data_IF_879616620167
#
_entry.id   IF_879616620167
#
_cell.length_a   1.000
_cell.length_b   1.000
_cell.length_c   1.000
_cell.angle_alpha   90.00
_cell.angle_beta   90.00
_cell.angle_gamma   90.00
#
_symmetry.space_group_name_H-M   'P 1'
#
loop_
_entity.id
_entity.type
_entity.pdbx_description
1 polymer ?
#
# COMPACT_ATOMS: atom_id res chain seq x y z
N UNK A 1 0.77 -8.79 2.64
CA UNK A 1 1.06 -7.41 3.09
C UNK A 1 0.50 -6.79 3.26
N UNK A 2 0.25 -5.18 4.35
CA UNK A 2 -0.72 -4.76 4.10
C UNK A 2 -1.05 -4.03 3.00
N UNK A 3 -0.02 -3.27 2.02
CA UNK A 3 -0.36 -3.04 1.03
C UNK A 3 -1.66 -3.63 0.00
N UNK A 4 -1.36 -5.05 0.05
CA UNK A 4 -1.84 -5.96 -1.22
C UNK A 4 -3.29 -6.17 0.02
N UNK A 5 -3.04 -6.25 0.96
CA UNK A 5 -4.55 -6.58 2.07
C UNK A 5 -5.01 -5.19 2.06
N UNK A 6 -4.86 -3.96 2.77
CA UNK A 6 -5.42 -2.87 2.31
C UNK A 6 -5.81 -2.27 1.13
N UNK A 7 -5.20 -2.80 -0.15
CA UNK A 7 -5.69 -1.86 -1.64
C UNK A 7 -7.23 -3.19 -1.76
N UNK A 8 -6.97 -4.04 -1.74
CA UNK A 8 -8.34 -5.86 -1.78
C UNK A 8 -9.33 -5.06 -1.12
N UNK A 9 -8.84 -4.63 0.02
CA UNK A 9 -10.34 -4.66 1.22
C UNK A 9 -10.90 -2.95 0.97
N UNK A 10 -9.92 -2.05 0.31
CA UNK A 10 -10.88 -0.66 -0.30
C UNK A 10 -11.28 -1.02 -1.63
N UNK A 11 -10.97 -1.79 -2.19
CA UNK A 11 -11.91 -1.66 -3.67
C UNK A 11 -13.15 -2.59 -3.16
N UNK A 12 -13.59 -3.39 -1.74
CA UNK A 12 -14.72 -3.32 -1.33
C UNK A 12 -14.95 -3.01 -0.96
N UNK A 13 -15.27 -2.13 -0.37
CA UNK A 13 -15.16 -1.19 1.21
C UNK A 13 -16.68 -0.77 0.89
N UNK A 14 -16.92 0.36 -0.29
CA UNK A 14 -18.32 0.85 -1.01
C UNK A 14 -19.13 -0.20 -1.04
N UNK A 15 -18.97 -1.42 -2.07
CA UNK A 15 -20.14 -2.15 -2.32
C UNK A 15 -20.30 -2.60 -0.78
N UNK A 16 -19.31 -3.45 -0.01
CA UNK A 16 -19.96 -3.92 1.63
C UNK A 16 -20.42 -3.11 2.09
N UNK A 17 -20.83 -1.36 2.41
CA UNK A 17 -21.18 -0.60 2.89
C UNK A 17 -22.41 0.10 2.50
N UNK A 18 -22.71 -0.71 1.24
CA UNK A 18 -24.00 0.34 0.69
C UNK A 18 -24.84 1.13 1.33
N UNK A 19 -25.64 0.23 2.60
CA UNK A 19 -26.25 0.79 3.25
C UNK A 19 -26.40 1.92 4.19
N UNK A 20 -24.56 2.20 4.49
CA UNK A 20 -24.05 3.35 4.85
C UNK A 20 -23.87 4.06 4.18
N UNK A 21 -23.50 4.02 2.90
CA UNK A 21 -23.08 4.77 1.98
C UNK A 21 -24.45 6.12 1.42
N UNK A 22 -25.14 5.49 1.44
CA UNK A 22 -26.87 5.45 0.59
C UNK A 22 -27.56 6.38 1.72
N UNK A 23 -27.29 6.06 3.03
CA UNK A 23 -28.50 6.54 4.37
C UNK A 23 -27.62 7.35 5.34
N UNK A 24 -26.09 7.28 5.55
CA UNK A 24 -26.03 7.78 6.75
C UNK A 24 -24.90 9.06 6.25
N UNK A 25 -25.20 10.67 7.04
CA UNK A 25 -24.56 11.66 6.41
C UNK A 25 -23.41 11.21 7.10
N UNK A 26 -21.96 10.58 6.40
CA UNK A 26 -20.74 10.98 6.25
C UNK A 26 -19.68 11.42 5.00
N UNK A 27 -18.24 11.24 5.65
CA UNK A 27 -17.88 11.64 4.58
C UNK A 27 -17.26 9.99 3.93
N UNK A 28 -17.76 9.37 2.81
CA UNK A 28 -17.51 8.06 2.31
C UNK A 28 -16.12 7.68 2.34
N UNK A 29 -15.01 8.62 1.93
CA UNK A 29 -13.56 8.52 2.07
C UNK A 29 -13.27 7.58 3.16
N UNK A 30 -13.93 7.50 4.31
CA UNK A 30 -13.23 7.29 5.60
C UNK A 30 -13.38 5.63 5.71
N UNK A 31 -14.40 5.14 4.80
CA UNK A 31 -14.50 3.82 4.39
C UNK A 31 -13.21 3.57 4.62
N UNK A 32 -12.66 3.42 2.80
CA UNK A 32 -11.32 3.51 2.45
C UNK A 32 -10.29 4.07 3.63
N UNK A 33 -10.52 4.80 4.15
CA UNK A 33 -9.44 5.18 5.10
C UNK A 33 -8.78 3.89 6.70
N UNK A 34 -10.36 3.73 6.68
CA UNK A 34 -10.15 2.75 7.83
C UNK A 34 -9.54 1.38 7.83
N UNK A 35 -10.06 0.98 6.27
CA UNK A 35 -9.43 -0.47 6.11
C UNK A 35 -7.89 0.13 5.53
N UNK A 36 -7.38 0.72 5.38
CA UNK A 36 -6.05 1.29 4.82
C UNK A 36 -5.49 0.99 6.09
N UNK A 37 -6.34 1.90 7.52
CA UNK A 37 -5.38 2.13 9.05
C UNK A 37 -5.27 0.85 9.41
N UNK A 38 -6.41 -0.39 9.15
CA UNK A 38 -6.64 -1.37 9.90
C UNK A 38 -5.36 -2.44 9.11
N UNK A 39 -4.84 -2.42 7.56
CA UNK A 39 -3.98 -3.02 7.67
C UNK A 39 -2.86 -3.01 8.20
N UNK A 40 -2.49 -1.52 8.11
CA UNK A 40 -1.65 -0.82 8.37
C UNK A 40 -1.02 -1.11 10.41
N UNK A 41 -2.29 -1.14 10.98
CA UNK A 41 -2.28 -1.93 12.20
C UNK A 41 -2.00 -3.44 12.17
N UNK A 42 -2.18 -3.78 11.65
CA UNK A 42 -1.47 -5.15 11.34
C UNK A 42 -0.25 -5.06 11.29
N UNK A 43 0.18 -4.73 10.10
CA UNK A 43 1.54 -4.72 10.11
C UNK A 43 2.37 -4.12 11.09
N UNK A 44 2.18 -3.15 12.40
CA UNK A 44 2.64 -3.06 13.31
C UNK A 44 2.73 -3.89 14.21
N UNK A 45 1.69 -4.75 14.16
CA UNK A 45 1.46 -5.70 14.80
C UNK A 45 2.50 -6.73 14.26
N UNK A 46 3.04 -6.96 13.03
CA UNK A 46 4.15 -8.33 12.67
C UNK A 46 4.93 -7.54 12.75
N UNK A 47 5.56 -6.24 12.68
CA UNK A 47 6.78 -5.48 12.87
C UNK A 47 7.08 -5.40 14.18
N UNK A 48 6.44 -5.37 15.32
CA UNK A 48 6.59 -5.16 16.71
C UNK A 48 7.17 -6.95 16.90
N UNK A 49 6.51 -8.00 16.62
CA UNK A 49 6.74 -9.67 16.79
C UNK A 49 8.07 -9.59 15.88
N UNK A 50 8.37 -9.08 15.36
CA UNK A 50 9.68 -9.14 14.22
C UNK A 50 10.70 -8.48 15.07
N UNK A 51 10.43 -7.07 15.18
CA UNK A 51 11.35 -6.56 16.23
C UNK A 51 11.69 -7.01 17.51
N UNK A 52 10.80 -7.89 18.52
CA UNK A 52 10.99 -8.89 19.57
C UNK A 52 12.21 -10.24 19.23
N UNK A 53 11.83 -10.84 17.68
CA UNK A 53 12.67 -11.64 17.72
C UNK A 53 13.89 -10.69 17.66
N UNK A 54 13.89 -9.99 16.85
CA UNK A 54 15.87 -9.23 16.69
C UNK A 54 16.31 -8.63 17.56
N UNK A 55 15.36 -8.42 18.73
CA UNK A 55 15.77 -8.12 20.00
C UNK A 55 16.18 -9.17 21.13
N UNK A 56 15.67 -10.38 20.90
CA UNK A 56 16.30 -12.03 21.04
C UNK A 56 17.36 -12.77 21.15
N UNK A 57 17.84 -11.89 19.72
CA UNK A 57 19.03 -12.21 19.13
C UNK A 57 19.92 -11.52 19.04
N UNK A 58 19.99 -10.32 20.07
CA UNK A 58 20.77 -8.97 20.07
C UNK A 58 21.13 -8.24 18.79
N UNK A 59 20.59 -8.37 17.73
CA UNK A 59 20.65 -7.62 16.56
C UNK A 59 19.47 -6.67 16.52
N UNK A 60 18.91 -6.09 17.35
CA UNK A 60 18.14 -4.99 17.42
C UNK A 60 19.08 -3.78 17.41
N UNK A 61 18.61 -2.73 16.21
CA UNK A 61 19.19 -1.52 15.60
C UNK A 61 18.18 -0.36 15.90
N UNK A 62 18.89 0.89 16.19
CA UNK A 62 18.57 2.51 16.25
C UNK A 62 18.04 2.54 14.30
N UNK A 63 18.49 2.13 13.53
CA UNK A 63 17.77 1.78 11.98
C UNK A 63 16.41 2.04 11.89
N UNK A 64 16.07 0.88 13.24
CA UNK A 64 14.15 0.41 12.56
C UNK A 64 13.45 1.87 12.62
N UNK A 65 13.79 2.84 13.48
CA UNK A 65 13.11 3.83 13.22
C UNK A 65 12.95 4.61 12.06
N UNK A 66 13.98 4.31 11.20
CA UNK A 66 13.52 4.28 9.58
C UNK A 66 12.32 3.73 8.87
N UNK A 67 11.75 2.89 10.13
CA UNK A 67 10.78 1.99 8.94
C UNK A 67 9.98 3.16 9.13
N UNK A 68 9.37 3.92 10.33
CA UNK A 68 8.31 4.95 10.65
C UNK A 68 7.99 5.73 8.98
N UNK A 69 9.09 6.56 8.68
CA UNK A 69 8.63 6.97 7.64
C UNK A 69 8.74 6.30 6.41
N UNK A 70 8.92 5.25 6.11
CA UNK A 70 8.74 4.34 5.29
C UNK A 70 6.94 4.08 5.46
N UNK A 71 6.72 3.59 6.64
CA UNK A 71 4.89 3.22 6.60
C UNK A 71 4.29 4.77 6.50
N UNK A 72 4.56 6.23 6.58
CA UNK A 72 3.97 6.95 6.12
C UNK A 72 3.88 7.06 4.94
N UNK A 73 4.14 6.49 4.51
CA UNK A 73 4.92 7.23 2.48
C UNK A 73 4.09 5.36 2.10
N UNK A 74 3.80 4.19 2.78
CA UNK A 74 2.91 3.20 2.74
C UNK A 74 1.46 3.30 2.41
N UNK A 75 1.61 4.72 4.21
CA UNK A 75 -0.07 4.75 3.96
C UNK A 75 -0.79 5.55 3.09
N UNK A 76 0.38 6.12 2.64
CA UNK A 76 -0.16 7.15 1.39
C UNK A 76 -0.46 6.88 -0.11
N UNK A 77 0.94 5.90 -0.52
CA UNK A 77 0.80 4.79 -1.74
C UNK A 77 -0.31 3.99 -1.59
N UNK A 78 -0.44 3.49 -0.54
CA UNK A 78 -2.11 2.10 -0.56
C UNK A 78 -3.32 3.41 -0.40
N UNK A 79 -3.50 4.12 0.51
CA UNK A 79 -4.75 4.95 0.46
C UNK A 79 -5.10 5.32 -1.37
N UNK A 80 -3.78 6.46 -2.03
CA UNK A 80 -3.99 6.59 -3.38
C UNK A 80 -4.91 5.80 -4.18
N UNK A 81 -3.56 4.21 -4.21
CA UNK A 81 -4.46 3.25 -5.02
C UNK A 81 -5.65 2.73 -4.13
N UNK A 82 -5.89 2.48 -3.13
CA UNK A 82 -6.99 2.55 -2.63
C UNK A 82 -8.44 2.82 -3.00
N UNK A 83 -8.67 4.23 -3.31
CA UNK A 83 -9.61 5.35 -3.88
C UNK A 83 -9.93 4.58 -4.98
N UNK A 84 -8.90 4.80 -5.82
CA UNK A 84 -8.59 4.14 -7.13
C UNK A 84 -9.51 3.02 -7.59
N UNK A 85 -8.82 1.84 -6.93
CA UNK A 85 -9.63 0.57 -6.85
C UNK A 85 -11.10 0.60 -6.39
N UNK A 86 -11.61 1.54 -5.36
CA UNK A 86 -12.73 1.33 -4.76
C UNK A 86 -13.59 2.23 -5.54
N UNK A 87 -13.00 3.63 -6.45
CA UNK A 87 -13.87 4.14 -7.59
C UNK A 87 -14.10 2.77 -8.46
N UNK A 88 -13.57 2.19 -9.01
CA UNK A 88 -13.31 1.52 -10.23
C UNK A 88 -14.27 0.47 -9.90
N UNK A 89 -14.36 -0.75 -8.75
CA UNK A 89 -15.20 -1.22 -8.37
C UNK A 89 -16.49 -0.71 -8.35
N UNK A 90 -17.00 0.41 -7.72
CA UNK A 90 -18.63 0.70 -7.93
C UNK A 90 -19.27 0.88 -9.61
N UNK A 91 -18.20 1.33 -10.56
CA UNK A 91 -18.64 1.46 -11.86
C UNK A 91 -18.69 -0.26 -12.61
N UNK A 92 -17.66 -0.93 -12.17
CA UNK A 92 -17.50 -2.21 -12.36
C UNK A 92 -17.13 -3.23 -11.64
N UNK A 93 -18.45 -4.27 -11.07
CA UNK A 93 -18.75 -4.81 -9.79
C UNK A 93 -17.55 -5.72 -9.78
N UNK A 94 -17.21 -6.48 -11.14
CA UNK A 94 -16.07 -7.55 -11.76
C UNK A 94 -14.61 -7.45 -11.00
N UNK A 95 -14.58 -6.06 -11.19
CA UNK A 95 -12.95 -5.39 -11.52
C UNK A 95 -12.23 -5.80 -10.07
N UNK A 96 -13.13 -5.88 -8.66
CA UNK A 96 -12.80 -6.18 -7.78
C UNK A 96 -11.95 -7.74 -7.70
N UNK A 97 -12.44 -8.77 -8.22
CA UNK A 97 -11.58 -9.80 -8.54
C UNK A 97 -9.99 -9.49 -9.53
N UNK A 98 -10.33 -8.93 -10.66
CA UNK A 98 -8.94 -8.64 -11.42
C UNK A 98 -8.03 -7.38 -11.01
N UNK A 99 -8.48 -6.61 -9.99
CA UNK A 99 -7.39 -6.04 -8.92
C UNK A 99 -6.62 -6.71 -7.91
N UNK A 100 -7.33 -8.28 -7.35
CA UNK A 100 -6.59 -8.93 -6.23
C UNK A 100 -5.49 -9.88 -7.21
N UNK A 101 -6.12 -10.18 -8.36
CA UNK A 101 -5.01 -10.83 -9.42
C UNK A 101 -3.81 -10.12 -9.19
N UNK A 102 -3.84 -8.71 -10.30
CA UNK A 102 -3.13 -8.17 -10.37
C UNK A 102 -2.12 -7.61 -9.38
N UNK A 103 -2.65 -7.41 -7.68
CA UNK A 103 -1.75 -7.11 -6.77
C UNK A 103 -0.83 -8.30 -6.36
N UNK A 104 -1.89 -9.76 -6.76
CA UNK A 104 -0.45 -10.59 -6.66
C UNK A 104 0.62 -11.28 -7.44
N UNK A 105 0.15 -10.76 -8.61
CA UNK A 105 1.16 -10.41 -9.98
C UNK A 105 2.42 -9.22 -9.51
N UNK A 106 1.90 -8.34 -8.76
CA UNK A 106 2.87 -7.17 -8.87
C UNK A 106 3.60 -7.52 -7.39
N UNK A 107 2.67 -8.58 -6.07
CA UNK A 107 3.70 -9.08 -5.30
C UNK A 107 4.88 -10.27 -5.57
N UNK A 108 4.52 -11.35 -6.95
CA UNK A 108 5.81 -12.08 -7.68
C UNK A 108 6.45 -11.21 -8.36
N UNK A 109 6.47 -10.12 -8.57
CA UNK A 109 7.17 -9.42 -9.48
C UNK A 109 8.02 -8.53 -8.79
N UNK A 110 7.99 -8.72 -7.58
CA UNK A 110 8.66 -7.67 -6.23
C UNK A 110 9.51 -8.97 -5.80
N UNK A 111 10.65 -8.29 -5.52
CA UNK A 111 11.85 -8.57 -4.56
C UNK A 111 11.47 -8.89 -2.86
N UNK A 112 10.64 -9.94 -2.84
CA UNK A 112 9.88 -9.83 -1.52
C UNK A 112 10.41 -11.52 -1.07
N UNK A 113 10.23 -12.43 -1.86
CA UNK A 113 10.41 -13.80 -0.97
C UNK A 113 12.07 -14.09 -2.00
N UNK A 114 12.76 -13.16 -2.70
CA UNK A 114 13.52 -13.42 -3.50
C UNK A 114 14.91 -12.54 -3.55
N UNK A 115 16.02 -12.76 -3.50
CA UNK A 115 17.15 -11.43 -3.74
C UNK A 115 17.25 -10.61 -5.00
N UNK A 116 16.94 -9.58 -5.16
CA UNK A 116 16.95 -8.39 -6.39
C UNK A 116 17.83 -8.77 -7.44
N UNK A 117 19.30 -9.56 -7.15
CA UNK A 117 20.41 -9.92 -7.64
C UNK A 117 19.97 -11.46 -8.43
N UNK A 118 18.79 -12.15 -8.43
CA UNK A 118 18.16 -12.84 -8.95
C UNK A 118 17.50 -12.43 -10.56
N UNK A 119 17.64 -11.46 -10.52
CA UNK A 119 16.37 -10.83 -11.48
C UNK A 119 17.42 -10.27 -12.89
N UNK A 120 17.21 -11.26 -13.82
CA UNK A 120 17.63 -10.86 -15.30
C UNK A 120 17.99 -9.04 -15.47
N UNK A 121 19.02 -8.59 -16.14
CA UNK A 121 19.57 -7.68 -16.28
C UNK A 121 18.21 -6.62 -17.11
N UNK A 122 17.33 -7.54 -18.10
CA UNK A 122 16.04 -7.20 -18.89
C UNK A 122 15.38 -6.37 -17.88
N UNK A 123 15.09 -7.13 -17.17
CA UNK A 123 13.95 -6.75 -16.15
C UNK A 123 14.28 -5.42 -14.77
N UNK A 124 15.36 -5.24 -14.99
CA UNK A 124 16.19 -4.72 -13.69
C UNK A 124 14.93 -2.93 -14.16
N UNK A 125 14.76 -2.54 -15.25
CA UNK A 125 14.45 -1.41 -15.02
C UNK A 125 13.07 -1.32 -14.68
N UNK A 126 11.87 -2.64 -15.19
CA UNK A 126 10.48 -2.26 -14.39
C UNK A 126 10.33 -2.73 -13.28
N UNK A 127 12.33 -3.17 -12.42
CA UNK A 127 12.39 -3.27 -10.85
C UNK A 127 12.20 -2.05 -10.54
N UNK A 128 12.89 -1.21 -10.97
CA UNK A 128 13.41 0.11 -10.69
C UNK A 128 12.37 1.28 -11.08
N UNK A 129 10.88 0.96 -11.87
CA UNK A 129 9.98 1.51 -12.07
C UNK A 129 9.02 1.09 -10.95
N UNK A 130 9.10 0.10 -10.42
CA UNK A 130 8.20 -0.43 -9.16
C UNK A 130 7.66 0.13 -8.36
N UNK A 131 7.01 0.85 -7.71
CA UNK A 131 7.77 1.60 -5.44
C UNK A 131 7.46 0.82 -4.88
N UNK A 132 6.87 -0.37 -5.35
CA UNK A 132 6.52 -1.23 -4.00
C UNK A 132 7.69 -1.99 -3.66
N UNK A 133 8.92 -2.01 -5.22
CA UNK A 133 10.24 -2.75 -5.04
C UNK A 133 10.68 -1.91 -3.66
N UNK A 134 10.74 -0.58 -4.32
CA UNK A 134 11.76 0.37 -3.43
C UNK A 134 11.17 0.58 -1.98
N UNK A 135 9.52 0.49 -1.88
CA UNK A 135 9.14 0.69 -0.20
C UNK A 135 9.60 -0.92 0.87
N UNK A 136 9.77 -1.93 -0.50
CA UNK A 136 10.41 -2.91 0.16
C UNK A 136 11.88 -3.18 0.68
N UNK A 137 12.70 -2.23 -0.60
CA UNK A 137 13.87 -2.55 -0.35
C UNK A 137 14.38 -1.53 1.27
N UNK A 138 13.52 -0.06 1.34
CA UNK A 138 13.73 0.28 2.42
C UNK A 138 13.15 -0.33 3.95
N UNK A 139 12.64 -0.77 4.20
CA UNK A 139 12.00 -2.00 4.74
C UNK A 139 12.91 -2.56 5.56
N UNK A 140 13.45 -3.55 4.26
CA UNK A 140 14.72 -4.54 4.55
C UNK A 140 16.00 -3.61 5.12
N UNK A 141 16.85 -2.48 4.35
CA UNK A 141 17.95 -1.65 4.67
C UNK A 141 17.84 -1.08 6.58
N UNK A 142 16.24 -0.71 6.63
CA UNK A 142 15.83 -0.40 7.88
C UNK A 142 16.20 -1.81 9.25
N UNK A 143 15.51 -2.54 9.14
CA UNK A 143 15.57 -4.16 9.68
C UNK A 143 16.87 -4.73 9.58
N UNK A 144 17.40 -4.65 8.24
CA UNK A 144 18.37 -6.37 8.53
C UNK A 144 19.78 -5.38 8.12
N UNK A 145 20.15 -4.55 7.10
CA UNK A 145 21.30 -3.94 6.66
C UNK A 145 21.98 -3.24 7.74
N UNK A 146 20.97 -2.32 8.28
CA UNK A 146 21.37 -1.08 9.27
C UNK A 146 22.01 -0.23 8.48
N UNK A 147 21.55 -0.23 7.58
CA UNK A 147 22.18 1.44 6.39
C UNK A 147 21.13 2.36 6.18
N UNK A 148 21.18 3.44 5.70
CA UNK A 148 20.25 4.17 4.99
C UNK A 148 19.60 4.17 3.70
N UNK A 149 18.44 4.29 3.33
CA UNK A 149 18.00 4.26 2.25
C UNK A 149 18.53 4.58 1.16
N UNK A 150 18.64 4.41 -0.03
CA UNK A 150 19.43 4.90 -0.90
C UNK A 150 18.55 6.52 -1.26
N UNK A 151 18.98 7.71 -1.13
CA UNK A 151 18.13 8.62 -1.39
C UNK A 151 17.43 9.08 -2.60
N UNK A 152 18.40 8.43 -3.96
CA UNK A 152 17.40 8.38 -5.15
C UNK A 152 16.03 7.84 -5.08
N UNK A 153 16.04 6.48 -4.52
CA UNK A 153 14.93 5.49 -4.25
C UNK A 153 13.90 6.34 -3.27
N UNK A 154 14.22 6.78 -2.03
CA UNK A 154 13.16 7.68 -1.31
C UNK A 154 12.54 9.02 -2.16
N UNK A 155 13.23 9.32 -2.92
CA UNK A 155 12.86 10.51 -3.47
C UNK A 155 11.66 10.32 -4.70
N UNK A 156 12.16 9.21 -4.87
CA UNK A 156 11.10 8.56 -5.98
C UNK A 156 9.79 8.19 -5.57
N UNK A 157 10.07 7.33 -4.11
CA UNK A 157 8.81 6.77 -3.26
C UNK A 157 7.96 7.95 -3.10
N UNK A 158 8.69 8.72 -2.71
CA UNK A 158 7.64 10.39 -2.37
C UNK A 158 7.22 10.64 -3.46
N UNK A 159 7.65 10.88 -4.27
CA UNK A 159 7.10 11.52 -5.63
C UNK A 159 5.77 10.89 -5.75
N UNK A 160 6.45 9.19 -6.10
CA UNK A 160 5.15 8.50 -6.77
C UNK A 160 3.37 8.33 -5.84
N UNK A 161 4.65 8.02 -4.87
CA UNK A 161 3.38 7.93 -3.32
C UNK A 161 2.42 9.40 -3.09
N UNK A 162 3.37 10.53 -3.45
CA UNK A 162 2.36 11.51 -3.13
C UNK A 162 1.40 11.95 -4.51
N UNK A 163 1.72 11.58 -5.78
CA UNK A 163 0.96 12.01 -6.82
C UNK A 163 0.06 10.86 -7.08
N UNK A 164 0.23 9.86 -6.88
CA UNK A 164 -0.91 8.29 -6.07
C UNK A 164 -2.02 8.76 -4.88
N UNK A 165 -1.59 9.35 -4.31
CA UNK A 165 -2.48 9.82 -3.09
C UNK A 165 -3.23 11.00 -3.44
N UNK A 166 -2.45 11.59 -4.27
CA UNK A 166 -3.34 13.25 -4.85
C UNK A 166 -4.94 13.16 -6.11
N UNK A 167 -3.99 12.03 -6.73
CA UNK A 167 -4.62 11.73 -7.88
C UNK A 167 -6.08 10.63 -7.38
N UNK A 168 -5.45 9.60 -6.61
CA UNK A 168 -6.36 8.89 -5.79
C UNK A 168 -7.32 9.49 -5.24
N UNK A 169 -7.36 10.38 -4.33
CA UNK A 169 -8.05 11.37 -3.15
C UNK A 169 -9.05 12.20 -4.69
N UNK A 170 -8.34 12.66 -5.04
CA UNK A 170 -8.86 13.94 -6.29
C UNK A 170 -9.97 13.08 -7.29
N UNK A 171 -9.96 12.00 -7.81
CA UNK A 171 -10.75 11.33 -8.52
C UNK A 171 -11.77 10.36 -7.75
N UNK A 172 -11.59 10.30 -6.47
CA UNK A 172 -12.63 9.58 -5.74
C UNK A 172 -13.89 10.73 -5.25
N UNK A 173 -12.99 12.12 -4.79
CA UNK A 173 -14.08 13.41 -4.62
C UNK A 173 -14.69 13.46 -5.55
N UNK A 174 -14.30 13.24 -7.16
CA UNK A 174 -14.85 13.91 -8.20
C UNK A 174 -16.04 13.00 -8.54
N UNK A 175 -15.88 11.59 -7.97
CA UNK A 175 -16.64 10.26 -8.12
C UNK A 175 -17.75 10.09 -7.07
N UNK A 176 -17.95 10.85 -6.29
CA UNK A 176 -18.81 10.22 -5.33
C UNK A 176 -19.83 11.06 -5.64
N UNK A 177 -20.30 11.69 -6.22
CA UNK A 177 -21.69 12.10 -6.79
C UNK A 177 -22.39 11.13 -7.15
N UNK A 178 -21.79 10.25 -7.95
CA UNK A 178 -21.86 9.30 -8.65
C UNK A 178 -22.76 7.72 -8.26
N UNK A 179 -21.47 7.79 -6.86
CA UNK A 179 -21.57 6.36 -5.42
C UNK A 179 -23.49 6.07 -5.33
N UNK A 180 -23.96 6.72 -4.90
CA UNK A 180 -25.10 6.82 -4.50
C UNK A 180 -26.22 5.63 -5.40
N UNK A 181 -25.51 6.34 -6.75
CA UNK A 181 -26.86 5.89 -8.01
C UNK A 181 -26.41 4.67 -8.75
N UNK A 182 -25.11 4.54 -8.39
CA UNK A 182 -24.41 2.89 -8.82
C UNK A 182 -24.10 1.88 -7.78
N UNK A 183 -23.78 2.66 -6.49
CA UNK A 183 -24.26 1.29 -5.56
C UNK A 183 -25.62 0.82 -5.53
#
# INVERSE_FOLDING_TARGET
MAIQEGISRAASALPDNAVMVKKAVFPIEMLVASVVVSAVVNQLIAFSVFAAYLLLLGHLSVWIVLALPALAVQVLLTYGIGCLAATITVFVRDAGHAIGILLSVVFFATPIVYPASMVPARFRPILEANPVAHLVAWYRDAFTLHTLPEPRSVLYLLVVSSVAGLLGALLFVRARPHFADLI
#
